data_IF_373115629692
#
_entry.id   IF_373115629692
#
_cell.length_a   1.000
_cell.length_b   1.000
_cell.length_c   1.000
_cell.angle_alpha   90.00
_cell.angle_beta   90.00
_cell.angle_gamma   90.00
#
_symmetry.space_group_name_H-M   'P 1'
#
loop_
_entity.id
_entity.type
_entity.pdbx_description
1 polymer ?
#
# COMPACT_ATOMS: atom_id res chain seq x y z
N UNK A 1 -34.49 -11.51 -7.56
CA UNK A 1 -33.14 -12.70 -6.67
C UNK A 1 -31.24 -12.20 -7.35
N UNK A 2 -31.14 -11.13 -7.45
CA UNK A 2 -29.93 -10.71 -8.32
C UNK A 2 -28.69 -11.55 -7.63
N UNK A 3 -28.28 -11.96 -8.46
CA UNK A 3 -26.73 -12.40 -8.19
C UNK A 3 -25.95 -11.39 -8.70
N UNK A 4 -25.66 -11.12 -7.17
CA UNK A 4 -24.55 -10.51 -6.90
C UNK A 4 -23.28 -11.41 -7.84
N UNK A 5 -22.78 -10.84 -8.53
CA UNK A 5 -21.49 -11.35 -9.30
C UNK A 5 -20.72 -9.89 -9.28
N UNK A 6 -19.76 -10.96 -8.45
CA UNK A 6 -19.03 -9.98 -8.10
C UNK A 6 -17.59 -9.73 -9.48
N UNK A 7 -18.51 -8.89 -9.93
CA UNK A 7 -17.68 -8.25 -11.18
C UNK A 7 -16.24 -8.30 -10.93
N UNK A 8 -15.31 -9.18 -11.65
CA UNK A 8 -13.50 -8.47 -11.21
C UNK A 8 -13.32 -6.98 -11.30
N UNK A 9 -12.82 -6.69 -10.62
CA UNK A 9 -12.69 -5.21 -10.59
C UNK A 9 -11.21 -5.01 -11.45
N UNK A 10 -11.47 -4.88 -12.45
CA UNK A 10 -10.42 -4.56 -13.22
C UNK A 10 -9.55 -2.99 -13.13
N UNK A 11 -8.46 -3.10 -12.81
CA UNK A 11 -7.36 -1.99 -12.34
C UNK A 11 -6.44 -1.36 -13.97
N UNK A 12 -7.11 -0.46 -14.04
CA UNK A 12 -5.83 -0.05 -15.39
C UNK A 12 -4.03 -0.85 -15.08
N UNK A 13 -3.78 -1.34 -15.84
CA UNK A 13 -2.19 -1.95 -15.41
C UNK A 13 -1.69 -0.72 -15.17
N UNK A 14 -0.18 -1.29 -14.35
CA UNK A 14 0.73 0.23 -14.25
C UNK A 14 1.74 -0.91 -15.19
N UNK A 15 1.42 0.46 -16.14
CA UNK A 15 2.80 0.19 -17.37
C UNK A 15 4.51 0.72 -16.75
N UNK A 16 4.64 1.16 -15.74
CA UNK A 16 6.04 1.35 -15.23
C UNK A 16 6.73 0.49 -14.82
N UNK A 17 5.69 -0.24 -14.11
CA UNK A 17 6.50 -1.39 -12.89
C UNK A 17 5.38 -2.49 -12.67
N UNK A 18 5.90 -3.95 -13.54
CA UNK A 18 5.44 -5.19 -13.54
C UNK A 18 5.71 -5.54 -12.42
N UNK A 19 5.26 -7.20 -12.23
CA UNK A 19 5.22 -7.91 -11.49
C UNK A 19 4.57 -7.15 -10.27
N UNK A 20 3.96 -6.89 -9.95
CA UNK A 20 2.38 -6.83 -9.26
C UNK A 20 1.48 -7.36 -8.94
N UNK A 21 0.54 -6.84 -7.81
CA UNK A 21 -0.63 -8.14 -7.57
C UNK A 21 -1.74 -7.09 -6.68
N UNK A 22 -2.87 -7.08 -7.48
CA UNK A 22 -3.51 -6.29 -7.07
C UNK A 22 -4.39 -7.58 -6.03
N UNK A 23 -5.08 -6.99 -5.23
CA UNK A 23 -6.10 -8.23 -3.64
C UNK A 23 -6.72 -6.60 -3.08
N UNK A 24 -7.62 -7.62 -2.44
CA UNK A 24 -8.71 -7.07 -1.46
C UNK A 24 -7.67 -6.99 0.11
N UNK A 25 -8.11 -5.70 1.01
CA UNK A 25 -7.98 -5.52 1.93
C UNK A 25 -8.60 -5.26 3.01
N UNK A 26 -9.13 -5.44 3.98
CA UNK A 26 -10.95 -5.40 4.40
C UNK A 26 -9.79 -4.37 6.09
N UNK A 27 -10.57 -3.35 6.33
CA UNK A 27 -9.43 -2.72 8.22
C UNK A 27 -11.04 -2.05 8.56
N UNK A 28 -11.16 -2.02 10.14
CA UNK A 28 -11.67 -1.05 10.37
C UNK A 28 -11.67 0.22 10.39
N UNK A 29 -10.44 0.99 10.00
CA UNK A 29 -9.92 2.23 9.24
C UNK A 29 -8.87 2.31 8.56
N UNK A 30 -9.02 3.57 7.80
CA UNK A 30 -8.03 3.95 6.40
C UNK A 30 -6.29 3.83 7.40
N UNK A 31 -6.51 3.86 8.71
CA UNK A 31 -4.82 4.75 8.90
C UNK A 31 -3.67 3.54 7.92
N UNK A 32 -2.58 4.35 7.68
CA UNK A 32 -1.59 4.02 6.62
C UNK A 32 -1.20 2.46 7.15
N UNK A 33 -0.40 2.61 8.32
CA UNK A 33 0.16 1.64 9.26
C UNK A 33 -0.85 0.30 9.58
N UNK A 34 -1.71 0.39 9.73
CA UNK A 34 -3.13 -0.59 9.54
C UNK A 34 -3.58 -1.49 8.70
N UNK A 35 -3.89 -0.36 6.96
CA UNK A 35 -3.39 -0.97 5.56
C UNK A 35 -2.09 -1.62 5.19
N UNK A 36 -1.38 -1.29 5.82
CA UNK A 36 0.07 -1.88 5.62
C UNK A 36 0.41 -3.34 6.17
N UNK A 37 0.43 -3.27 7.54
CA UNK A 37 -0.12 -4.41 8.01
C UNK A 37 -0.79 -5.56 7.41
N UNK A 38 -2.31 -5.39 6.82
CA UNK A 38 -3.02 -5.93 6.64
C UNK A 38 -2.20 -6.44 4.66
N UNK A 39 -2.26 -5.63 3.88
CA UNK A 39 -1.73 -6.34 2.79
C UNK A 39 -0.69 -6.83 2.72
N UNK A 40 1.06 -6.20 3.62
CA UNK A 40 2.17 -7.17 3.91
C UNK A 40 1.96 -8.40 4.22
N UNK A 41 1.01 -8.66 5.50
CA UNK A 41 0.63 -9.42 6.51
C UNK A 41 1.77 -9.53 7.37
N UNK A 42 2.44 -7.59 7.72
CA UNK A 42 3.54 -7.94 8.78
C UNK A 42 2.88 -7.99 9.69
N UNK A 43 4.16 -7.74 10.67
CA UNK A 43 3.35 -8.09 12.42
C UNK A 43 3.48 -6.22 12.98
N UNK A 44 2.66 -5.84 13.98
CA UNK A 44 2.57 -4.63 14.41
C UNK A 44 4.10 -4.06 14.24
N UNK A 45 5.22 -4.71 14.96
CA UNK A 45 6.77 -4.93 15.38
C UNK A 45 7.08 -4.07 14.18
N UNK A 46 7.11 -4.92 13.30
CA UNK A 46 7.75 -4.53 11.85
C UNK A 46 7.48 -3.23 11.49
N UNK A 47 5.50 -2.79 11.16
CA UNK A 47 5.36 -2.26 10.21
C UNK A 47 6.01 -0.41 11.40
N UNK A 48 5.91 -0.77 12.73
CA UNK A 48 6.07 0.24 13.52
C UNK A 48 7.90 0.50 13.25
N UNK A 49 8.93 -0.48 13.24
CA UNK A 49 10.31 -0.52 13.03
C UNK A 49 10.20 0.26 11.62
N UNK A 50 10.01 0.30 10.68
CA UNK A 50 10.09 1.23 9.15
C UNK A 50 9.20 2.37 9.69
N UNK A 51 8.22 2.75 10.63
CA UNK A 51 7.72 4.36 10.81
C UNK A 51 9.21 4.93 11.83
N UNK A 52 9.30 4.40 12.34
CA UNK A 52 10.56 4.49 13.57
C UNK A 52 11.36 5.05 12.59
N UNK A 53 12.29 3.97 12.25
CA UNK A 53 13.56 4.31 11.14
C UNK A 53 13.53 5.15 9.73
N UNK A 54 12.34 6.03 10.00
CA UNK A 54 12.15 6.84 8.32
C UNK A 54 12.07 6.08 7.22
N UNK A 55 11.98 4.63 7.52
CA UNK A 55 12.22 4.09 5.87
C UNK A 55 10.33 4.33 5.46
N UNK A 56 9.63 4.76 5.83
CA UNK A 56 8.12 5.02 5.63
C UNK A 56 7.59 6.41 4.50
N UNK A 57 7.65 5.81 3.69
CA UNK A 57 7.23 7.32 2.71
C UNK A 57 5.96 7.09 2.13
N UNK A 58 5.19 8.01 1.98
CA UNK A 58 3.36 8.47 1.79
C UNK A 58 3.62 9.33 0.16
N UNK A 59 3.39 8.85 -0.80
CA UNK A 59 3.87 9.77 -2.26
C UNK A 59 5.29 10.47 -2.09
N UNK A 60 6.41 9.76 -1.76
CA UNK A 60 7.56 9.96 -1.73
C UNK A 60 7.81 11.01 -0.84
N UNK A 61 6.67 11.44 0.39
CA UNK A 61 7.44 12.06 1.63
C UNK A 61 7.34 11.33 2.42
N UNK A 62 8.31 11.62 3.92
CA UNK A 62 8.29 10.95 4.85
C UNK A 62 6.96 11.09 5.72
N UNK A 63 6.44 9.72 6.01
CA UNK A 63 5.39 9.89 7.01
C UNK A 63 5.87 9.88 8.63
N UNK A 64 5.09 11.55 8.99
CA UNK A 64 5.60 12.01 10.37
C UNK A 64 4.18 11.06 11.43
N UNK A 65 3.57 11.40 10.79
CA UNK A 65 2.30 11.06 11.83
C UNK A 65 1.91 9.56 11.76
N UNK A 66 1.79 8.96 13.03
CA UNK A 66 1.02 7.30 12.91
C UNK A 66 -0.47 7.58 13.00
N UNK A 67 -1.08 8.22 12.95
CA UNK A 67 -2.39 8.80 12.22
C UNK A 67 -2.78 9.02 11.16
N UNK A 68 -1.88 8.82 10.28
CA UNK A 68 -1.97 9.25 8.28
C UNK A 68 -2.89 7.88 7.86
N UNK A 69 -3.92 9.02 7.32
CA UNK A 69 -4.79 8.02 6.57
C UNK A 69 -4.28 8.14 5.44
N UNK A 70 -4.63 7.02 4.63
CA UNK A 70 -4.76 6.99 2.96
C UNK A 70 -5.96 7.02 2.47
N UNK A 71 -5.70 7.33 1.18
CA UNK A 71 -7.14 7.82 -0.16
C UNK A 71 -6.51 7.19 -1.37
N UNK A 72 -8.11 7.08 -2.36
CA UNK A 72 -7.43 7.02 -3.34
C UNK A 72 -6.61 7.44 -3.84
N UNK A 73 -5.66 6.54 -5.25
CA UNK A 73 -4.33 7.13 -5.57
C UNK A 73 -2.83 7.33 -4.88
N UNK A 74 -2.88 7.08 -3.47
CA UNK A 74 -1.99 7.22 -2.86
C UNK A 74 -0.96 5.95 -2.76
N UNK A 75 0.59 6.71 -2.41
CA UNK A 75 1.11 5.38 -3.27
C UNK A 75 2.50 5.48 -1.93
N UNK A 76 2.68 4.11 -1.49
CA UNK A 76 3.73 3.97 0.22
C UNK A 76 4.20 2.76 -0.38
N UNK A 77 5.57 3.74 -0.14
CA UNK A 77 6.63 2.84 -0.09
C UNK A 77 7.13 2.68 1.56
N UNK A 78 7.98 1.27 1.62
CA UNK A 78 8.89 0.29 2.78
C UNK A 78 10.31 0.36 1.97
N UNK A 79 11.01 1.64 2.57
CA UNK A 79 12.57 1.10 2.03
C UNK A 79 12.97 0.08 2.53
N UNK A 80 13.78 -0.38 1.79
CA UNK A 80 14.34 -1.93 2.53
C UNK A 80 16.02 -1.50 2.45
N UNK A 81 16.05 -1.40 1.21
CA UNK A 81 17.93 -0.54 0.73
C UNK A 81 17.80 0.27 -0.16
N UNK A 82 19.02 1.31 -0.17
CA UNK A 82 19.43 2.58 -0.60
C UNK A 82 20.61 2.50 -0.66
N UNK A 83 21.24 1.82 -2.67
CA UNK A 83 22.73 1.68 -2.48
C UNK A 83 22.57 2.96 -3.54
N UNK A 84 23.85 3.23 -3.93
CA UNK A 84 24.56 4.52 -5.00
C UNK A 84 23.44 4.83 -6.23
N UNK A 85 22.83 3.73 -7.00
CA UNK A 85 21.96 3.60 -8.11
C UNK A 85 20.88 3.37 -7.99
N UNK A 86 20.36 2.65 -6.55
CA UNK A 86 19.13 2.08 -6.92
C UNK A 86 18.65 2.07 -5.37
N UNK A 87 16.91 2.63 -5.18
CA UNK A 87 16.57 2.04 -4.26
C UNK A 87 15.45 0.68 -4.62
N UNK A 88 15.64 -0.25 -3.81
CA UNK A 88 14.57 -1.37 -2.87
C UNK A 88 13.76 -0.74 -1.98
N UNK A 89 11.99 -1.05 -2.42
CA UNK A 89 10.73 -0.87 -1.53
C UNK A 89 10.56 -2.05 -1.84
N UNK A 90 9.23 -1.78 -0.87
CA UNK A 90 8.00 -2.79 -1.15
C UNK A 90 7.09 -1.64 -1.60
N UNK A 91 6.26 -1.18 -1.99
CA UNK A 91 5.34 -0.76 -3.06
C UNK A 91 3.45 -0.85 -2.21
N UNK A 92 2.83 -0.01 -1.86
CA UNK A 92 1.54 -0.39 -2.19
C UNK A 92 0.84 0.99 -2.75
N UNK A 93 0.28 0.92 -3.65
CA UNK A 93 -0.79 1.90 -4.23
C UNK A 93 -2.01 1.30 -3.93
N UNK A 94 -3.18 2.77 -3.64
CA UNK A 94 -4.12 2.27 -3.43
C UNK A 94 -5.40 2.97 -4.27
N UNK A 95 -6.27 1.63 -4.73
CA UNK A 95 -6.77 1.63 -6.21
C UNK A 95 -7.77 2.24 -5.90
N UNK A 96 -8.69 2.02 -4.81
CA UNK A 96 -10.17 2.25 -4.65
C UNK A 96 -10.10 1.58 -2.85
N UNK A 97 -11.44 2.44 -2.74
CA UNK A 97 -12.14 2.23 -1.70
C UNK A 97 -13.76 1.81 -1.41
N UNK A 98 -14.33 1.02 -0.79
CA UNK A 98 -15.25 0.50 -0.86
C UNK A 98 -16.07 0.66 0.48
N UNK A 99 -16.42 0.98 1.23
CA UNK A 99 -17.53 1.24 2.03
C UNK A 99 -18.33 0.73 2.80
N UNK A 100 -18.33 -0.33 3.73
CA UNK A 100 -19.43 -1.47 3.73
C UNK A 100 -20.27 -1.03 5.14
N UNK A 101 -21.48 -1.20 4.95
CA UNK A 101 -22.57 -1.00 6.36
C UNK A 101 -21.99 -1.82 7.29
N UNK A 102 -21.09 -2.57 7.53
CA UNK A 102 -20.60 -3.26 8.22
C UNK A 102 -19.65 -2.51 9.48
N UNK A 103 -18.84 -1.08 9.35
CA UNK A 103 -18.39 -0.49 9.64
C UNK A 103 -16.49 -0.87 9.50
N UNK A 104 -16.82 -1.55 8.42
CA UNK A 104 -15.47 -2.23 7.26
C UNK A 104 -15.33 -1.46 6.61
N UNK A 105 -14.16 -1.08 5.99
CA UNK A 105 -13.97 -0.08 4.59
C UNK A 105 -12.86 -1.31 4.03
N UNK A 106 -13.33 -2.05 2.58
CA UNK A 106 -12.87 -2.75 2.01
C UNK A 106 -12.07 -1.72 0.77
N UNK A 107 -10.48 -2.13 0.96
CA UNK A 107 -9.68 -1.49 0.11
C UNK A 107 -9.07 -2.26 -1.35
N UNK A 108 -9.59 -1.72 -2.10
CA UNK A 108 -8.37 -2.39 -3.42
C UNK A 108 -7.05 -1.92 -3.53
N UNK A 109 -6.06 -2.81 -3.26
CA UNK A 109 -4.58 -2.21 -3.31
C UNK A 109 -3.89 -3.03 -4.15
N UNK A 110 -2.76 -2.32 -4.95
CA UNK A 110 -2.00 -3.42 -6.06
C UNK A 110 -0.30 -2.87 -5.05
N UNK A 111 0.08 -4.26 -5.17
CA UNK A 111 1.22 -4.37 -4.08
C UNK A 111 2.39 -4.91 -5.28
N UNK A 112 3.86 -4.71 -4.79
CA UNK A 112 4.68 -5.38 -5.17
C UNK A 112 5.97 -5.38 -4.04
N UNK A 113 5.89 -6.58 -3.65
CA UNK A 113 7.04 -7.27 -2.73
C UNK A 113 8.38 -6.98 -2.92
N UNK A 114 8.75 -6.42 -4.18
CA UNK A 114 10.07 -6.33 -4.47
C UNK A 114 10.22 -5.55 -5.81
N UNK A 115 10.23 -3.66 -5.44
CA UNK A 115 10.31 -2.93 -6.21
C UNK A 115 11.99 -2.00 -6.66
N UNK A 116 12.74 -2.14 -7.39
CA UNK A 116 13.70 -1.39 -7.58
C UNK A 116 13.33 -0.93 -8.31
N UNK A 117 14.25 0.95 -7.67
CA UNK A 117 13.63 2.07 -8.85
C UNK A 117 15.60 2.43 -8.75
N UNK A 118 15.01 3.56 -9.92
CA UNK A 118 16.60 4.51 -10.30
C UNK A 118 16.83 5.38 -9.03
N UNK A 119 18.10 5.34 -8.11
CA UNK A 119 18.48 6.46 -7.33
C UNK A 119 18.49 7.41 -8.34
N UNK A 120 17.09 8.27 -8.75
CA UNK A 120 17.68 10.01 -9.34
C UNK A 120 18.34 10.81 -8.27
N UNK A 121 19.63 11.04 -8.70
CA UNK A 121 20.42 11.89 -7.77
C UNK A 121 19.99 13.15 -7.84
#
# INVERSE_FOLDING_TARGET
>A
MEYDVTVPREFPPNLEHLGYKDHRVIVDSARLLKVLRHAFHMSASDVKNFFFAANLRLNHDRVEKRSQKVKKGDVIDLVLEVTESEVKVKRLEILDFNENDDNRIEIWVRKWKFLKLPRKL
#
